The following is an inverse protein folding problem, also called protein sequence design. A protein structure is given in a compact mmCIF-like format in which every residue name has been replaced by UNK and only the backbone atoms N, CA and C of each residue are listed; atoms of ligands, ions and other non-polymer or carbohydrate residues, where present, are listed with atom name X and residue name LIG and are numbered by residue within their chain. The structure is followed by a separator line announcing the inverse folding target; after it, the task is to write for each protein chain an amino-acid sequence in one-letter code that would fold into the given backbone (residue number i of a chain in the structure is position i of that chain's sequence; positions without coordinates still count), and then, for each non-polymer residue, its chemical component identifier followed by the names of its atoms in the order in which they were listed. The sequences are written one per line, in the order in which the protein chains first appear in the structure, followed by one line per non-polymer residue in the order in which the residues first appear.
data_IF_785511207529
#
_entry.id   IF_785511207529
#
_cell.length_a   1.000
_cell.length_b   1.000
_cell.length_c   1.000
_cell.angle_alpha   90.00
_cell.angle_beta   90.00
_cell.angle_gamma   90.00
#
_symmetry.space_group_name_H-M   'P 1'
#
loop_
_entity.id
_entity.type
_entity.pdbx_description
1 polymer ?
#
# COMPACT_ATOMS: atom_id res chain seq x y z
N UNK A 1 -16.26 4.58 -24.33
CA UNK A 1 -15.11 5.11 -23.34
C UNK A 1 -16.24 5.53 -22.30
N UNK A 2 -15.63 5.34 -20.49
CA UNK A 2 -16.13 5.82 -19.83
C UNK A 2 -16.24 7.15 -19.29
N UNK A 3 -17.22 7.83 -19.00
CA UNK A 3 -17.87 8.92 -18.70
C UNK A 3 -17.68 9.99 -17.17
N UNK A 4 -16.91 10.13 -16.08
CA UNK A 4 -16.95 10.63 -15.58
C UNK A 4 -16.90 12.62 -14.77
N UNK A 5 -17.94 12.22 -14.22
CA UNK A 5 -17.79 13.94 -13.60
C UNK A 5 -17.06 14.10 -11.71
N UNK A 6 -16.48 15.08 -11.81
CA UNK A 6 -15.50 15.66 -10.99
C UNK A 6 -15.59 16.75 -10.40
N UNK A 7 -15.73 16.27 -8.88
CA UNK A 7 -16.20 17.29 -7.91
C UNK A 7 -15.15 17.73 -6.39
N UNK A 8 -14.96 18.80 -6.52
CA UNK A 8 -13.48 19.06 -5.68
C UNK A 8 -13.80 20.17 -5.24
N UNK A 9 -13.40 20.77 -3.95
CA UNK A 9 -13.29 22.21 -3.82
C UNK A 9 -12.23 23.21 -4.43
N UNK A 10 -12.81 24.52 -4.60
CA UNK A 10 -12.04 25.34 -5.51
C UNK A 10 -10.20 25.41 -4.69
N UNK A 11 -10.27 25.25 -3.39
CA UNK A 11 -8.92 25.37 -2.87
C UNK A 11 -7.97 24.13 -3.10
N UNK A 12 -8.49 22.94 -3.56
CA UNK A 12 -7.87 21.73 -3.69
C UNK A 12 -7.23 21.91 -5.10
N UNK A 13 -7.65 23.24 -5.95
CA UNK A 13 -7.03 23.79 -6.83
C UNK A 13 -5.86 24.37 -7.22
N UNK A 14 -5.50 25.06 -6.66
CA UNK A 14 -4.49 26.19 -6.17
C UNK A 14 -3.36 25.85 -6.63
N UNK A 15 -2.98 24.71 -6.88
CA UNK A 15 -1.81 24.04 -7.01
C UNK A 15 -1.72 23.59 -8.22
N UNK A 16 -2.93 23.62 -9.29
CA UNK A 16 -3.53 22.91 -10.46
C UNK A 16 -2.97 20.78 -9.95
N UNK A 17 -3.56 20.17 -8.58
CA UNK A 17 -3.43 19.23 -8.45
C UNK A 17 -4.78 18.40 -9.00
N UNK A 18 -5.74 19.16 -8.82
CA UNK A 18 -6.93 18.41 -10.09
C UNK A 18 -7.09 18.12 -11.19
N UNK A 19 -6.18 19.29 -11.29
CA UNK A 19 -5.58 19.40 -13.28
C UNK A 19 -4.69 18.37 -13.35
N UNK A 20 -4.18 17.73 -12.70
CA UNK A 20 -2.87 16.71 -13.16
C UNK A 20 -4.19 15.36 -12.44
N UNK A 21 -4.58 15.26 -11.80
CA UNK A 21 -5.56 13.93 -11.89
C UNK A 21 -6.84 13.99 -13.03
N UNK A 22 -6.63 14.98 -13.85
CA UNK A 22 -7.90 15.09 -15.03
C UNK A 22 -7.11 14.69 -15.90
N UNK A 23 -5.57 15.03 -16.14
CA UNK A 23 -4.65 14.58 -16.93
C UNK A 23 -4.65 13.25 -17.26
N UNK A 24 -4.47 12.53 -15.90
CA UNK A 24 -4.15 11.09 -15.37
C UNK A 24 -5.16 10.23 -15.82
N UNK A 25 -6.36 10.62 -15.29
CA UNK A 25 -7.73 9.79 -15.90
C UNK A 25 -7.68 10.15 -17.47
N UNK A 26 -7.61 11.07 -18.00
CA UNK A 26 -7.89 10.75 -19.17
C UNK A 26 -6.64 10.09 -20.26
N UNK A 27 -5.90 10.38 -19.87
CA UNK A 27 -4.77 9.66 -20.06
C UNK A 27 -4.88 8.01 -19.95
N UNK A 28 -5.56 7.65 -19.10
CA UNK A 28 -6.00 6.58 -18.22
C UNK A 28 -7.66 5.85 -19.43
N UNK A 29 -7.62 6.60 -20.06
CA UNK A 29 -9.16 6.56 -20.98
C UNK A 29 -10.75 6.93 -20.67
N UNK A 30 -10.53 7.59 -19.93
CA UNK A 30 -11.70 8.00 -19.00
C UNK A 30 -12.22 10.05 -20.23
N UNK A 31 -13.35 9.66 -20.17
CA UNK A 31 -14.07 11.23 -20.45
C UNK A 31 -14.36 11.71 -19.27
N UNK A 32 -13.60 12.96 -19.12
CA UNK A 32 -13.54 13.73 -17.93
C UNK A 32 -14.49 14.98 -17.87
N UNK A 33 -15.45 15.12 -16.94
CA UNK A 33 -15.95 16.38 -17.04
C UNK A 33 -15.79 16.54 -15.69
N UNK A 34 -15.94 18.39 -15.16
CA UNK A 34 -16.05 19.06 -14.30
C UNK A 34 -16.32 20.55 -14.46
N UNK A 35 -16.18 21.42 -12.98
CA UNK A 35 -16.98 22.91 -13.44
C UNK A 35 -16.46 23.84 -14.21
N UNK A 36 -14.91 23.89 -14.11
CA UNK A 36 -14.66 24.98 -15.07
C UNK A 36 -14.83 24.83 -16.42
N UNK A 37 -14.93 23.63 -16.91
CA UNK A 37 -15.02 23.14 -18.32
C UNK A 37 -16.35 23.04 -18.86
N UNK A 38 -17.13 22.73 -18.04
CA UNK A 38 -18.79 22.68 -18.42
C UNK A 38 -19.59 22.93 -17.82
N UNK A 39 -19.47 24.12 -16.66
CA UNK A 39 -20.69 24.99 -16.79
C UNK A 39 -20.76 26.12 -16.95
N UNK A 40 -21.91 26.71 -17.51
CA UNK A 40 -22.18 28.42 -17.87
C UNK A 40 -22.76 29.38 -17.18
N UNK A 41 -21.56 30.44 -17.38
CA UNK A 41 -22.28 31.18 -16.29
C UNK A 41 -23.61 31.91 -16.58
N UNK A 42 -23.90 32.54 -15.53
CA UNK A 42 -25.27 32.83 -15.64
C UNK A 42 -26.91 32.01 -15.12
N UNK A 43 -26.00 30.87 -14.73
CA UNK A 43 -27.36 29.78 -14.43
C UNK A 43 -26.76 29.37 -12.92
N UNK A 44 -27.45 29.18 -12.04
CA UNK A 44 -26.92 28.66 -10.48
C UNK A 44 -25.88 26.94 -10.49
N UNK A 45 -24.88 27.07 -9.96
CA UNK A 45 -24.01 26.26 -10.39
C UNK A 45 -24.51 24.94 -10.13
N UNK A 46 -25.24 24.85 -9.04
CA UNK A 46 -25.73 23.49 -8.12
C UNK A 46 -26.58 22.10 -9.05
N UNK A 47 -27.57 23.14 -9.84
CA UNK A 47 -28.64 22.93 -10.67
C UNK A 47 -27.85 21.80 -12.04
N UNK A 48 -26.92 22.65 -12.46
CA UNK A 48 -25.79 22.24 -13.39
C UNK A 48 -25.13 21.01 -13.05
N UNK A 49 -24.42 21.24 -12.00
CA UNK A 49 -23.45 19.99 -11.42
C UNK A 49 -24.48 19.05 -11.06
N UNK A 50 -25.80 19.41 -10.56
CA UNK A 50 -26.29 17.64 -10.38
C UNK A 50 -26.89 17.55 -11.35
N UNK A 51 -27.22 17.76 -12.73
CA UNK A 51 -27.62 17.76 -13.98
C UNK A 51 -26.63 16.68 -14.65
N UNK A 52 -25.19 16.66 -14.20
CA UNK A 52 -24.14 16.09 -15.03
C UNK A 52 -24.12 15.25 -13.47
N UNK A 53 -24.20 15.06 -12.56
CA UNK A 53 -24.18 13.68 -11.88
C UNK A 53 -25.35 12.48 -11.56
N UNK A 54 -26.86 13.35 -12.35
CA UNK A 54 -27.74 12.67 -11.72
C UNK A 54 -28.64 12.38 -13.86
N UNK A 55 -27.55 12.77 -14.88
CA UNK A 55 -27.95 12.45 -15.79
C UNK A 55 -27.58 11.23 -16.51
N UNK A 56 -27.64 10.12 -16.63
CA UNK A 56 -27.30 8.80 -17.04
C UNK A 56 -26.37 9.57 -19.00
N UNK A 57 -26.72 10.28 -19.69
CA UNK A 57 -26.30 10.92 -20.61
C UNK A 57 -24.76 11.48 -20.70
N UNK A 58 -24.94 11.96 -19.23
CA UNK A 58 -23.81 13.24 -19.24
C UNK A 58 -22.96 12.25 -18.18
N UNK A 59 -22.87 11.27 -17.44
CA UNK A 59 -21.78 10.33 -16.59
C UNK A 59 -22.33 9.41 -16.43
N UNK A 60 -21.24 8.42 -16.54
CA UNK A 60 -21.05 6.87 -16.12
C UNK A 60 -20.73 6.71 -14.27
N UNK A 61 -19.82 8.15 -13.92
CA UNK A 61 -19.95 7.48 -12.32
C UNK A 61 -19.54 9.33 -11.89
N UNK A 62 -19.52 9.22 -10.68
CA UNK A 62 -19.08 10.34 -9.63
C UNK A 62 -17.91 10.45 -9.42
N UNK A 63 -17.47 11.49 -9.61
CA UNK A 63 -15.80 11.00 -8.40
C UNK A 63 -15.54 12.45 -7.37
N UNK A 64 -15.17 12.37 -6.18
CA UNK A 64 -15.28 13.16 -5.29
C UNK A 64 -13.37 13.45 -4.79
N UNK A 65 -13.32 14.26 -5.04
CA UNK A 65 -11.88 14.90 -5.12
C UNK A 65 -11.54 15.23 -3.46
N UNK A 66 -11.41 14.04 -2.51
CA UNK A 66 -11.51 13.74 -1.09
C UNK A 66 -10.30 14.79 -0.07
N UNK A 67 -10.04 15.41 -0.03
CA UNK A 67 -9.17 16.41 0.63
C UNK A 67 -9.91 16.70 1.79
N UNK A 68 -8.43 16.88 3.18
CA UNK A 68 -8.58 17.66 4.81
C UNK A 68 -9.67 18.85 4.66
N UNK A 69 -9.52 19.47 3.22
CA UNK A 69 -10.31 20.93 2.71
C UNK A 69 -11.94 20.59 2.56
N UNK A 70 -11.77 20.08 1.41
CA UNK A 70 -13.47 19.18 1.00
C UNK A 70 -14.30 18.84 2.26
N UNK A 71 -13.80 17.67 2.91
CA UNK A 71 -14.60 17.42 4.06
C UNK A 71 -14.11 17.82 5.61
N UNK A 72 -13.22 18.88 4.99
CA UNK A 72 -13.03 19.55 6.88
C UNK A 72 -14.44 20.81 6.61
N UNK A 73 -15.15 21.39 5.38
CA UNK A 73 -15.99 22.53 5.05
C UNK A 73 -17.13 21.67 5.47
N UNK A 74 -17.65 22.27 6.82
CA UNK A 74 -19.58 21.91 6.96
C UNK A 74 -20.16 22.36 5.56
N UNK A 75 -20.09 23.52 4.65
CA UNK A 75 -21.19 23.53 3.35
C UNK A 75 -20.25 22.85 2.64
N UNK A 76 -19.92 22.02 2.26
CA UNK A 76 -19.17 21.24 1.38
C UNK A 76 -19.63 19.83 1.97
N UNK A 77 -19.74 19.50 3.31
CA UNK A 77 -20.19 18.13 3.34
C UNK A 77 -21.95 17.91 3.02
N UNK A 78 -22.68 19.22 3.54
CA UNK A 78 -24.16 19.03 3.51
C UNK A 78 -24.44 19.06 1.84
N UNK A 79 -23.74 20.10 1.33
CA UNK A 79 -23.83 20.01 -0.57
C UNK A 79 -23.48 18.33 -0.95
N UNK A 80 -22.52 17.83 -0.18
CA UNK A 80 -22.11 16.27 -0.47
C UNK A 80 -23.50 15.17 -0.26
N UNK A 81 -24.11 15.77 0.68
CA UNK A 81 -24.66 14.91 1.64
C UNK A 81 -26.07 14.98 0.54
N UNK A 82 -26.49 16.04 0.13
CA UNK A 82 -27.85 16.15 -0.57
C UNK A 82 -27.66 15.83 -2.20
N UNK A 83 -25.80 16.29 -2.89
CA UNK A 83 -25.76 15.21 -3.81
C UNK A 83 -25.64 14.07 -4.12
N UNK A 84 -25.36 13.31 -3.03
CA UNK A 84 -25.51 11.83 -2.87
C UNK A 84 -26.64 11.18 -2.93
N UNK A 85 -27.31 11.81 -2.05
CA UNK A 85 -28.76 11.27 -1.08
C UNK A 85 -29.68 11.56 -3.32
N UNK A 86 -29.34 12.51 -3.84
CA UNK A 86 -30.35 12.25 -4.62
C UNK A 86 -29.80 11.50 -6.11
N UNK A 87 -28.32 11.72 -6.02
CA UNK A 87 -27.65 10.69 -7.38
C UNK A 87 -28.10 9.30 -6.95
N UNK A 88 -28.31 8.94 -5.80
CA UNK A 88 -28.69 7.40 -5.04
C UNK A 88 -30.52 7.53 -5.81
N UNK A 89 -31.26 8.27 -5.36
CA UNK A 89 -32.52 8.01 -5.40
C UNK A 89 -32.62 7.94 -6.74
N UNK A 90 -32.05 9.08 -8.03
CA UNK A 90 -32.49 8.79 -9.32
C UNK A 90 -31.10 7.92 -10.17
N UNK A 91 -30.42 7.40 -9.88
CA UNK A 91 -29.33 6.71 -10.10
C UNK A 91 -29.36 5.24 -10.08
N UNK A 92 -29.90 4.81 -8.85
CA UNK A 92 -29.68 3.54 -7.89
C UNK A 92 -28.24 3.08 -7.40
N UNK A 93 -28.08 2.75 -6.00
CA UNK A 93 -27.32 1.47 -5.69
C UNK A 93 -25.89 1.59 -6.57
N UNK A 94 -26.45 1.15 -7.72
CA UNK A 94 -25.28 0.79 -8.53
C UNK A 94 -24.48 1.64 -9.34
N UNK A 95 -24.78 3.02 -8.81
CA UNK A 95 -24.30 3.98 -9.74
C UNK A 95 -23.13 4.20 -9.28
N UNK A 96 -21.54 4.69 -9.61
CA UNK A 96 -20.60 4.47 -9.61
C UNK A 96 -19.97 5.87 -8.81
N UNK A 97 -19.76 5.93 -7.24
CA UNK A 97 -19.53 7.14 -6.54
C UNK A 97 -18.27 6.95 -5.97
N UNK A 98 -16.74 7.33 -6.30
CA UNK A 98 -15.50 7.05 -5.75
C UNK A 98 -15.03 8.56 -4.97
N UNK A 99 -14.30 7.89 -4.21
CA UNK A 99 -13.64 9.23 -3.14
C UNK A 99 -12.55 8.81 -3.61
N UNK A 100 -11.75 9.95 -4.01
CA UNK A 100 -10.16 10.36 -4.73
C UNK A 100 -9.41 11.11 -3.57
N UNK A 101 -8.60 10.26 -2.68
CA UNK A 101 -8.23 11.25 -1.59
C UNK A 101 -6.55 10.82 -1.90
N UNK A 102 -6.27 12.26 -2.42
CA UNK A 102 -4.50 12.45 -2.84
C UNK A 102 -3.93 12.59 -1.30
N UNK A 103 -3.81 12.78 -0.02
CA UNK A 103 -3.50 12.47 1.11
C UNK A 103 -4.14 11.88 1.98
N UNK A 104 -3.54 11.26 3.35
CA UNK A 104 -4.34 10.89 4.20
C UNK A 104 -5.41 11.84 5.11
N UNK A 105 -6.36 11.79 5.10
CA UNK A 105 -7.39 12.87 6.20
C UNK A 105 -7.89 11.71 7.16
N UNK A 106 -8.46 12.65 8.21
CA UNK A 106 -9.44 12.05 8.86
C UNK A 106 -10.40 11.42 9.01
N UNK A 107 -10.30 10.32 9.42
CA UNK A 107 -11.39 9.15 9.18
C UNK A 107 -12.86 9.60 9.60
N UNK A 108 -12.79 10.75 10.62
CA UNK A 108 -13.85 11.28 11.52
C UNK A 108 -14.85 12.22 10.25
N UNK A 109 -14.03 13.13 9.64
CA UNK A 109 -14.30 13.96 8.55
C UNK A 109 -14.75 12.56 7.56
N UNK A 110 -15.00 11.93 7.13
CA UNK A 110 -15.13 11.02 5.90
C UNK A 110 -16.78 10.51 6.62
N UNK A 111 -17.47 11.44 5.31
CA UNK A 111 -19.01 10.52 5.55
C UNK A 111 -20.04 9.54 5.44
N UNK A 112 -20.53 8.96 5.95
CA UNK A 112 -20.90 7.30 6.33
C UNK A 112 -21.65 7.03 4.66
N UNK A 113 -21.95 7.98 3.79
CA UNK A 113 -21.91 7.36 2.80
C UNK A 113 -21.34 7.44 1.47
N UNK A 114 -19.78 7.83 1.83
CA UNK A 114 -18.36 7.86 1.19
C UNK A 114 -17.76 6.56 1.98
N UNK A 115 -17.61 6.32 3.04
CA UNK A 115 -17.15 4.79 3.82
C UNK A 115 -17.65 3.72 3.69
N UNK A 116 -19.06 3.71 2.38
CA UNK A 116 -19.32 2.20 1.94
C UNK A 116 -18.85 1.92 0.50
N UNK A 117 -19.01 3.33 0.07
CA UNK A 117 -18.07 3.21 -1.93
C UNK A 117 -16.91 2.95 -1.82
N UNK A 118 -16.30 3.30 -3.03
CA UNK A 118 -14.81 2.74 -3.54
C UNK A 118 -14.01 4.06 -3.03
N UNK A 119 -13.26 3.42 -2.06
CA UNK A 119 -12.15 4.54 -1.58
C UNK A 119 -10.89 3.92 -2.23
N UNK A 120 -10.03 5.41 -2.81
CA UNK A 120 -8.77 5.43 -3.55
C UNK A 120 -7.96 5.99 -3.29
N UNK A 121 -6.77 5.79 -2.70
CA UNK A 121 -5.48 6.73 -2.40
C UNK A 121 -5.06 6.89 -3.65
N UNK A 122 -4.40 8.18 -4.26
CA UNK A 122 -3.99 8.11 -5.39
C UNK A 122 -2.13 7.55 -5.02
N UNK A 123 -1.71 6.88 -4.05
CA UNK A 123 -0.38 6.63 -3.70
C UNK A 123 -0.66 4.93 -3.74
N UNK A 124 -1.77 4.46 -4.22
CA UNK A 124 -2.29 3.27 -5.01
C UNK A 124 -1.74 3.05 -6.34
N UNK A 125 -0.42 2.26 -6.41
CA UNK A 125 0.03 2.17 -7.74
C UNK A 125 -0.76 1.96 -8.87
N UNK A 126 -2.15 1.33 -8.64
CA UNK A 126 -3.54 1.05 -9.41
C UNK A 126 -4.22 1.88 -9.20
N UNK A 127 -4.55 3.26 -8.76
CA UNK A 127 -5.30 3.69 -8.15
C UNK A 127 -6.52 4.70 -9.26
N UNK A 128 -5.67 4.32 -10.56
CA UNK A 128 -5.97 4.99 -12.28
C UNK A 128 -7.29 3.68 -12.41
N UNK A 129 -6.37 2.55 -12.57
CA UNK A 129 -7.34 1.44 -13.07
C UNK A 129 -8.41 0.76 -12.22
N UNK A 130 -8.48 1.60 -11.16
CA UNK A 130 -9.69 0.79 -9.80
C UNK A 130 -10.68 1.94 -10.36
N UNK A 131 -10.38 3.43 -10.55
CA UNK A 131 -11.17 4.34 -11.33
C UNK A 131 -11.89 3.82 -12.26
N UNK A 132 -11.00 3.51 -13.72
CA UNK A 132 -11.84 3.13 -14.74
C UNK A 132 -12.53 1.88 -14.55
N UNK A 133 -11.90 0.78 -14.17
CA UNK A 133 -13.11 -0.17 -13.59
C UNK A 133 -14.09 -0.32 -13.28
N UNK A 134 -14.52 1.02 -12.33
CA UNK A 134 -15.65 1.06 -11.69
C UNK A 134 -16.42 1.68 -12.61
N UNK A 135 -16.09 2.33 -13.53
CA UNK A 135 -16.86 3.66 -14.23
C UNK A 135 -17.36 2.52 -15.81
N UNK A 136 -16.63 1.74 -16.12
CA UNK A 136 -16.35 0.84 -17.22
C UNK A 136 -17.11 -0.60 -16.33
N UNK A 137 -17.41 -0.76 -15.46
CA UNK A 137 -18.43 -1.79 -14.57
C UNK A 137 -17.89 -3.25 -14.95
N UNK A 138 -16.69 -3.33 -14.55
CA UNK A 138 -15.73 -4.32 -14.80
C UNK A 138 -14.63 -4.71 -13.77
N UNK A 139 -14.03 -5.81 -13.55
CA UNK A 139 -13.51 -5.71 -12.76
C UNK A 139 -12.01 -5.50 -12.96
N UNK A 140 -11.06 -4.67 -11.64
CA UNK A 140 -9.80 -4.14 -12.01
C UNK A 140 -8.80 -4.94 -12.16
N UNK A 141 -7.66 -4.99 -13.35
CA UNK A 141 -6.99 -5.90 -13.93
C UNK A 141 -5.65 -5.31 -12.93
N UNK A 142 -5.54 -5.52 -11.69
CA UNK A 142 -4.48 -5.47 -10.90
C UNK A 142 -3.49 -6.30 -10.88
N UNK A 143 -2.03 -5.83 -11.13
CA UNK A 143 -0.86 -6.57 -11.08
C UNK A 143 -1.04 -7.22 -9.68
N UNK A 144 -1.31 -8.65 -9.05
CA UNK A 144 -1.35 -8.43 -7.78
C UNK A 144 0.25 -8.91 -7.57
N UNK A 145 0.99 -8.36 -6.75
CA UNK A 145 2.12 -8.41 -6.68
C UNK A 145 3.05 -9.94 -5.95
N UNK A 146 3.63 -10.84 -6.73
CA UNK A 146 3.96 -11.78 -6.20
C UNK A 146 4.41 -11.74 -4.32
N UNK A 147 3.37 -12.35 -3.33
CA UNK A 147 4.50 -11.59 -1.72
C UNK A 147 4.95 -13.09 -1.77
N UNK A 148 6.17 -12.85 -1.48
CA UNK A 148 7.18 -13.96 -1.03
C UNK A 148 6.98 -14.25 0.43
N UNK A 149 7.08 -15.58 0.83
CA UNK A 149 6.24 -16.50 1.83
C UNK A 149 6.97 -16.19 2.88
N UNK A 150 8.06 -15.23 3.40
CA UNK A 150 8.35 -14.78 4.38
C UNK A 150 8.51 -12.69 4.14
N UNK A 151 8.96 -12.49 5.40
CA UNK A 151 9.06 -11.30 5.57
C UNK A 151 10.44 -10.85 5.74
N UNK A 152 11.47 -10.09 4.56
CA UNK A 152 12.54 -9.73 5.28
C UNK A 152 12.73 -7.95 4.63
N UNK A 153 13.36 -7.34 5.77
CA UNK A 153 13.78 -6.15 6.18
C UNK A 153 15.19 -5.63 5.85
N UNK A 154 15.79 -4.56 5.98
CA UNK A 154 17.08 -4.75 5.92
C UNK A 154 16.85 -3.09 6.94
N UNK A 155 17.68 -3.04 8.27
CA UNK A 155 17.75 -2.17 8.91
C UNK A 155 19.06 -1.19 9.05
N UNK A 156 19.48 -0.27 8.95
CA UNK A 156 20.73 0.18 9.68
C UNK A 156 20.68 0.67 10.41
N UNK A 157 21.49 0.56 11.55
CA UNK A 157 22.02 0.43 12.78
C UNK A 157 23.61 0.84 12.84
N UNK A 158 23.97 2.60 12.50
CA UNK A 158 25.18 3.56 12.66
C UNK A 158 25.64 2.41 11.70
N UNK A 159 26.96 2.40 11.57
CA UNK A 159 27.90 1.81 10.25
C UNK A 159 27.61 0.14 9.93
N UNK A 160 26.56 -0.70 10.88
CA UNK A 160 26.23 -1.63 10.97
C UNK A 160 24.48 -1.81 9.84
N UNK A 161 24.45 -2.87 9.24
CA UNK A 161 23.07 -3.91 9.05
C UNK A 161 22.64 -5.09 9.61
N UNK A 162 21.10 -4.77 9.86
CA UNK A 162 20.14 -5.51 10.70
C UNK A 162 19.49 -6.14 9.32
N UNK A 163 19.68 -7.49 8.80
CA UNK A 163 18.95 -8.16 8.13
C UNK A 163 17.96 -9.23 9.10
N UNK A 164 16.71 -8.73 9.11
CA UNK A 164 14.99 -9.05 9.63
C UNK A 164 14.58 -10.34 8.75
N UNK A 165 14.95 -11.12 9.32
CA UNK A 165 13.59 -12.55 8.28
C UNK A 165 12.72 -13.06 9.99
N UNK A 166 11.81 -13.54 8.96
CA UNK A 166 10.46 -14.26 9.12
C UNK A 166 9.59 -14.64 8.51
N UNK A 167 8.65 -16.08 8.30
CA UNK A 167 7.60 -16.43 8.05
C UNK A 167 6.42 -15.46 7.72
N UNK A 168 6.33 -15.44 6.66
CA UNK A 168 4.92 -14.69 6.91
C UNK A 168 3.61 -15.12 7.52
N UNK A 169 3.73 -16.89 7.52
CA UNK A 169 2.40 -17.75 7.88
C UNK A 169 3.27 -18.84 8.61
N UNK A 170 3.06 -19.45 9.58
CA UNK A 170 3.57 -21.11 10.20
C UNK A 170 4.98 -20.62 10.59
N UNK A 171 5.25 -21.11 11.18
CA UNK A 171 6.83 -21.65 12.13
C UNK A 171 8.19 -22.47 11.38
N UNK A 172 9.13 -21.36 11.56
CA UNK A 172 10.26 -22.07 11.13
C UNK A 172 10.83 -22.24 12.20
N UNK A 173 11.19 -23.70 12.86
CA UNK A 173 12.06 -24.11 13.67
C UNK A 173 12.53 -25.73 13.53
N UNK A 174 13.86 -26.05 14.08
CA UNK A 174 14.77 -24.87 14.37
C UNK A 174 14.95 -24.43 13.15
N UNK A 175 15.81 -23.12 13.19
CA UNK A 175 16.13 -21.94 12.27
C UNK A 175 17.32 -21.97 12.05
N UNK A 176 17.41 -21.48 10.62
CA UNK A 176 18.81 -21.52 10.01
C UNK A 176 19.21 -20.23 9.35
N UNK A 177 20.54 -19.68 9.03
CA UNK A 177 21.08 -19.22 7.90
C UNK A 177 22.50 -19.44 7.74
N UNK A 178 22.40 -19.17 6.31
CA UNK A 178 23.86 -19.21 5.23
C UNK A 178 24.46 -18.07 4.73
N UNK A 179 25.58 -18.21 4.76
CA UNK A 179 26.12 -17.40 3.74
C UNK A 179 27.39 -17.54 3.53
N UNK A 180 27.84 -17.10 2.55
CA UNK A 180 29.11 -17.26 1.07
C UNK A 180 30.40 -17.53 2.35
N UNK A 181 30.77 -18.96 2.61
CA UNK A 181 31.67 -19.23 3.26
C UNK A 181 33.22 -17.94 3.29
N UNK A 182 33.93 -17.44 2.20
CA UNK A 182 34.54 -16.70 1.99
C UNK A 182 34.28 -15.40 2.00
N UNK A 183 32.98 -14.81 2.30
CA UNK A 183 32.01 -13.66 2.92
C UNK A 183 32.79 -13.06 4.54
N UNK A 184 32.22 -14.30 5.38
CA UNK A 184 32.10 -14.84 6.66
C UNK A 184 32.66 -13.51 7.42
N UNK A 185 33.96 -13.65 7.08
CA UNK A 185 35.14 -12.57 7.94
C UNK A 185 34.75 -10.76 7.53
N UNK A 186 34.34 -10.62 6.28
CA UNK A 186 33.89 -9.38 6.21
C UNK A 186 32.76 -9.11 6.76
N UNK A 187 31.41 -10.31 6.53
CA UNK A 187 30.01 -9.80 6.85
C UNK A 187 29.55 -9.78 8.35
N UNK A 188 31.04 -10.67 9.17
CA UNK A 188 30.92 -10.48 10.66
C UNK A 188 29.72 -10.99 11.18
N UNK A 189 28.80 -11.85 10.43
CA UNK A 189 26.99 -12.09 10.86
C UNK A 189 26.87 -12.66 12.33
N UNK A 190 26.37 -12.32 12.93
CA UNK A 190 25.72 -12.18 14.28
C UNK A 190 23.94 -12.74 14.33
N UNK A 191 23.72 -13.97 15.31
CA UNK A 191 22.51 -13.45 14.57
C UNK A 191 21.85 -13.45 16.24
N UNK A 192 20.71 -13.19 16.16
CA UNK A 192 19.49 -12.84 17.37
C UNK A 192 18.11 -13.22 17.16
N UNK A 193 17.16 -13.58 18.31
CA UNK A 193 16.27 -13.62 18.43
C UNK A 193 15.40 -12.51 18.53
N UNK A 194 13.95 -12.38 18.36
CA UNK A 194 12.93 -11.15 18.71
C UNK A 194 12.00 -10.72 18.23
N UNK A 195 10.84 -10.10 18.69
CA UNK A 195 9.43 -9.83 18.51
C UNK A 195 10.05 -8.92 17.02
N UNK A 196 9.06 -8.91 15.98
CA UNK A 196 9.22 -8.64 15.28
C UNK A 196 8.98 -7.72 14.45
N UNK A 197 9.58 -6.18 13.68
CA UNK A 197 10.03 -4.87 13.59
C UNK A 197 10.69 -4.55 15.01
N UNK A 198 11.15 -4.93 15.28
CA UNK A 198 11.81 -4.62 16.88
C UNK A 198 13.30 -4.66 16.81
N UNK A 199 13.81 -4.33 15.63
CA UNK A 199 15.75 -4.56 15.32
C UNK A 199 15.82 -4.53 17.47
N UNK A 200 17.09 -5.51 17.40
CA UNK A 200 17.39 -5.35 18.63
C UNK A 200 18.48 -4.24 18.99
N UNK A 201 18.33 -3.06 20.24
CA UNK A 201 18.87 -2.17 20.50
C UNK A 201 20.12 -2.18 21.14
N UNK A 202 21.26 -2.20 21.01
CA UNK A 202 22.74 -2.44 22.19
C UNK A 202 22.79 -3.90 22.32
N UNK A 203 23.71 -3.95 23.28
CA UNK A 203 24.05 -5.10 23.42
C UNK A 203 23.24 -5.88 24.80
N UNK A 204 21.49 -6.38 24.17
CA UNK A 204 20.76 -7.28 24.43
C UNK A 204 21.04 -8.50 23.92
N UNK A 205 21.59 -9.82 24.80
CA UNK A 205 21.81 -10.58 24.93
C UNK A 205 20.43 -11.53 24.82
N UNK A 206 20.01 -11.71 23.22
CA UNK A 206 19.25 -12.35 23.15
C UNK A 206 19.73 -14.18 23.40
N UNK A 207 18.41 -14.65 24.05
CA UNK A 207 18.94 -16.15 24.53
C UNK A 207 18.52 -17.02 23.21
N UNK A 208 19.93 -17.01 22.52
CA UNK A 208 19.54 -18.42 21.28
C UNK A 208 19.52 -19.97 22.06
N UNK A 209 18.53 -20.94 21.97
CA UNK A 209 18.37 -21.90 22.59
C UNK A 209 19.45 -22.63 21.44
N UNK A 210 20.15 -23.71 21.79
CA UNK A 210 20.79 -24.90 20.64
C UNK A 210 21.66 -23.80 19.74
N UNK A 211 22.37 -23.08 19.57
CA UNK A 211 23.18 -22.36 18.85
C UNK A 211 23.98 -23.72 18.65
N UNK A 212 24.09 -23.65 16.65
CA UNK A 212 24.84 -24.44 16.22
C UNK A 212 25.60 -23.47 15.39
N UNK A 213 26.91 -23.52 15.55
CA UNK A 213 27.49 -22.87 13.88
C UNK A 213 28.55 -24.04 13.23
N UNK A 214 28.81 -23.66 12.03
CA UNK A 214 29.08 -24.80 11.09
C UNK A 214 29.66 -24.31 9.87
N UNK A 215 29.52 -25.35 8.87
CA UNK A 215 30.08 -25.59 7.67
C UNK A 215 29.44 -26.34 6.72
N UNK A 216 28.43 -25.85 5.54
CA UNK A 216 28.36 -26.95 5.00
C UNK A 216 28.93 -28.06 4.16
N UNK A 217 28.59 -29.17 3.76
CA UNK A 217 29.71 -30.52 3.80
C UNK A 217 30.44 -29.97 2.39
N UNK A 218 30.33 -29.34 1.53
CA UNK A 218 31.03 -28.94 0.79
C UNK A 218 31.76 -27.70 0.86
N UNK A 219 32.04 -26.78 1.95
CA UNK A 219 32.85 -25.94 2.68
C UNK A 219 32.51 -24.55 2.23
N UNK A 220 31.23 -24.61 1.14
CA UNK A 220 30.78 -22.91 0.48
C UNK A 220 30.24 -22.38 0.95
N UNK A 221 29.37 -22.59 2.23
CA UNK A 221 28.56 -21.93 2.84
C UNK A 221 28.77 -21.92 4.71
N UNK A 222 29.01 -21.38 5.21
CA UNK A 222 29.20 -20.84 6.64
C UNK A 222 27.50 -20.87 7.08
N UNK A 223 27.28 -21.94 7.93
CA UNK A 223 25.42 -21.75 8.38
C UNK A 223 25.47 -21.35 10.22
N UNK A 224 24.85 -20.87 10.39
CA UNK A 224 24.28 -20.87 11.81
C UNK A 224 23.09 -21.18 11.82
N UNK A 225 22.53 -22.12 13.30
CA UNK A 225 21.24 -22.69 13.65
C UNK A 225 20.78 -21.86 14.86
N UNK A 226 19.82 -22.07 14.93
CA UNK A 226 18.91 -22.35 15.89
C UNK A 226 17.59 -22.84 16.68
N UNK A 227 17.48 -22.64 17.51
CA UNK A 227 16.19 -23.90 18.03
C UNK A 227 14.96 -22.75 18.35
N UNK A 228 14.86 -21.22 18.35
CA UNK A 228 14.03 -20.51 18.82
C UNK A 228 13.42 -20.85 17.28
N UNK A 229 11.71 -20.44 17.59
CA UNK A 229 10.94 -20.20 16.54
C UNK A 229 10.54 -19.20 15.86
N UNK A 230 11.12 -18.98 14.86
CA UNK A 230 10.62 -17.98 13.78
C UNK A 230 9.26 -18.13 13.45
N UNK A 231 8.34 -17.16 13.71
CA UNK A 231 7.08 -17.20 13.40
C UNK A 231 6.79 -15.65 13.07
N UNK A 232 5.42 -15.24 12.18
CA UNK A 232 4.77 -13.87 11.94
C UNK A 232 5.30 -12.72 13.10
N UNK A 233 5.08 -13.19 14.39
CA UNK A 233 5.27 -12.26 15.27
C UNK A 233 6.79 -12.36 15.59
N UNK A 234 7.84 -12.99 15.26
CA UNK A 234 8.93 -13.40 16.34
C UNK A 234 10.12 -13.84 14.91
N UNK A 235 10.59 -12.53 14.81
CA UNK A 235 11.88 -12.69 13.77
C UNK A 235 13.21 -13.12 14.05
N UNK A 236 14.09 -13.61 13.22
CA UNK A 236 15.55 -13.48 13.20
C UNK A 236 16.54 -12.51 12.93
N UNK A 237 16.80 -12.27 13.67
CA UNK A 237 17.69 -10.65 12.99
C UNK A 237 19.38 -10.88 13.16
N UNK A 238 19.85 -10.95 11.62
CA UNK A 238 21.47 -10.82 11.38
C UNK A 238 22.30 -9.67 11.34
N UNK A 239 22.94 -9.46 12.11
CA UNK A 239 23.60 -8.36 12.39
C UNK A 239 25.01 -8.70 11.86
N UNK A 240 25.18 -7.35 10.67
CA UNK A 240 26.30 -7.54 9.76
C UNK A 240 27.06 -6.40 9.52
N UNK A 241 28.51 -6.19 9.74
CA UNK A 241 29.44 -5.47 9.21
C UNK A 241 28.91 -4.43 7.86
N UNK A 242 28.78 -5.87 6.51
CA UNK A 242 28.54 -5.61 5.54
C UNK A 242 27.33 -6.49 5.24
N UNK A 243 26.59 -6.34 3.89
CA UNK A 243 26.01 -7.48 3.45
C UNK A 243 26.29 -8.32 2.51
N UNK A 244 25.96 -9.66 3.23
CA UNK A 244 25.79 -10.91 2.34
C UNK A 244 26.10 -10.88 0.72
N UNK A 245 26.26 -11.25 -0.01
CA UNK A 245 26.19 -11.47 -1.71
C UNK A 245 24.92 -12.14 -1.62
N UNK A 246 24.31 -13.19 -0.68
CA UNK A 246 23.50 -13.59 -0.63
C UNK A 246 22.77 -14.65 0.44
N UNK A 247 21.79 -14.62 0.74
CA UNK A 247 21.55 -15.13 2.38
C UNK A 247 20.56 -16.08 2.08
N UNK A 248 20.95 -17.37 2.79
CA UNK A 248 19.84 -18.49 2.77
C UNK A 248 19.39 -18.71 4.28
N UNK A 249 17.88 -18.92 4.53
CA UNK A 249 17.41 -18.92 5.71
C UNK A 249 16.28 -20.08 5.45
N UNK A 250 16.00 -20.19 6.30
CA UNK A 250 14.33 -21.12 6.93
C UNK A 250 14.97 -22.10 8.14
N UNK A 251 13.98 -23.17 7.87
CA UNK A 251 14.35 -24.74 8.48
C UNK A 251 15.51 -24.95 8.24
N UNK A 252 16.18 -25.35 9.63
CA UNK A 252 17.40 -26.10 9.72
C UNK A 252 17.08 -27.22 8.87
N UNK A 253 17.55 -28.23 8.53
CA UNK A 253 17.27 -29.31 7.80
C UNK A 253 16.07 -30.00 7.41
N UNK A 254 15.79 -29.00 7.08
CA UNK A 254 13.88 -28.88 6.24
C UNK A 254 13.73 -28.22 5.36
N UNK A 255 11.96 -28.25 5.15
CA UNK A 255 11.62 -27.32 4.30
C UNK A 255 10.59 -26.46 5.01
N UNK A 256 10.10 -24.87 4.88
CA UNK A 256 11.24 -24.60 3.39
C UNK A 256 12.51 -24.02 4.09
N UNK A 257 13.00 -23.44 3.00
CA UNK A 257 14.29 -22.48 2.74
C UNK A 257 14.48 -21.71 1.76
N UNK A 258 14.81 -20.76 1.58
CA UNK A 258 14.95 -19.38 0.97
C UNK A 258 16.30 -19.01 0.84
N UNK A 259 16.55 -18.28 -0.21
CA UNK A 259 17.69 -17.75 -1.07
C UNK A 259 17.28 -16.30 -1.48
N UNK A 260 18.26 -15.27 -1.01
CA UNK A 260 17.72 -14.00 -1.23
C UNK A 260 19.26 -13.61 -1.59
N UNK A 261 19.16 -12.23 -2.46
CA UNK A 261 20.44 -11.72 -3.36
C UNK A 261 20.34 -10.46 -2.73
N UNK A 262 21.51 -9.63 -2.10
CA UNK A 262 21.65 -8.15 -1.77
C UNK A 262 22.54 -7.62 -2.76
#
# INVERSE_FOLDING_TARGET
MGSVWITYAWDDNKCSDVDFIVQELISAGLNVKLDRWNLNAGKRLWEQIEHFIQDQSLSDGWLLYATQVSLGSEKCKEEFAYALDRALDKRGGDFPIIALFPASVDKELIPAGIKTRLFVSITDPDWKERIVAVIERRSPTITKPQVEPYALAIHQMGEQYVIEVRPRAGTWSPFMIGIPMNEKDRVSPQLHHGAANCPPTGIIMTSLHRYIEGTTADGKLWINSAGNEATPTQSYYILCQNLPSFLIFGIDGGSPQYQVKF
#
